data_IF_949819452971
#
_entry.id   IF_949819452971
#
_cell.length_a   1.000
_cell.length_b   1.000
_cell.length_c   1.000
_cell.angle_alpha   90.00
_cell.angle_beta   90.00
_cell.angle_gamma   90.00
#
_symmetry.space_group_name_H-M   'P 1'
#
loop_
_entity.id
_entity.type
_entity.pdbx_description
1 polymer ?
#
# COMPACT_ATOMS: atom_id res chain seq x y z
N UNK A 1 -25.80 0.22 -8.02
CA UNK A 1 -25.19 0.43 -6.73
C UNK A 1 -25.59 1.46 -5.67
N UNK A 2 -25.58 1.19 -4.82
CA UNK A 2 -25.80 2.06 -3.20
C UNK A 2 -24.34 2.73 -2.67
N UNK A 3 -24.34 3.99 -3.49
CA UNK A 3 -22.97 4.37 -2.44
C UNK A 3 -23.73 5.21 -1.04
N UNK A 4 -23.09 4.63 0.23
CA UNK A 4 -23.24 5.62 1.30
C UNK A 4 -21.94 6.04 1.62
N UNK A 5 -22.80 7.24 1.57
CA UNK A 5 -21.31 8.36 2.16
C UNK A 5 -20.76 8.28 3.40
N UNK A 6 -19.77 8.23 4.51
CA UNK A 6 -20.26 8.59 5.84
C UNK A 6 -19.41 9.54 6.06
N UNK A 7 -18.94 10.51 5.02
CA UNK A 7 -18.37 11.56 5.11
C UNK A 7 -18.98 12.53 4.16
N UNK A 8 -19.07 13.70 4.67
CA UNK A 8 -19.37 15.05 3.73
C UNK A 8 -18.79 14.85 2.34
N UNK A 9 -18.72 13.93 1.72
CA UNK A 9 -18.05 14.33 -0.11
C UNK A 9 -19.07 14.75 -0.88
N UNK A 10 -18.92 15.67 -2.08
CA UNK A 10 -19.71 15.65 -3.28
C UNK A 10 -19.16 14.92 -4.29
N UNK A 11 -20.34 13.86 -4.36
CA UNK A 11 -19.89 13.04 -5.56
C UNK A 11 -20.02 13.84 -7.08
N UNK A 12 -18.85 14.28 -7.82
CA UNK A 12 -18.53 14.93 -9.07
C UNK A 12 -18.65 13.84 -10.26
N UNK A 13 -18.74 12.46 -10.02
CA UNK A 13 -18.56 11.64 -11.33
C UNK A 13 -18.06 9.76 -10.63
N UNK A 14 -19.00 9.69 -11.56
CA UNK A 14 -18.43 7.98 -11.32
C UNK A 14 -18.16 7.18 -12.80
N UNK A 15 -17.07 6.97 -13.00
CA UNK A 15 -16.03 6.97 -13.80
C UNK A 15 -15.73 4.79 -14.24
N UNK A 16 -16.82 4.64 -14.66
CA UNK A 16 -16.15 3.20 -14.70
C UNK A 16 -15.18 2.56 -15.84
N UNK A 17 -14.27 1.82 -15.09
CA UNK A 17 -12.72 1.11 -15.75
C UNK A 17 -12.97 -0.39 -16.33
N UNK A 18 -12.93 -0.56 -17.58
CA UNK A 18 -12.73 -2.22 -17.64
C UNK A 18 -11.24 -2.50 -16.73
N UNK A 19 -11.71 -3.35 -15.77
CA UNK A 19 -10.62 -4.33 -14.92
C UNK A 19 -9.76 -5.20 -15.44
N UNK A 20 -9.06 -4.76 -16.56
CA UNK A 20 -8.25 -6.55 -17.74
C UNK A 20 -7.53 -7.13 -16.26
N UNK A 21 -8.03 -7.76 -16.07
CA UNK A 21 -7.47 -9.30 -15.18
C UNK A 21 -6.18 -10.05 -15.96
N UNK A 22 -4.96 -9.61 -15.77
CA UNK A 22 -4.02 -10.10 -16.36
C UNK A 22 -3.38 -11.40 -15.46
N UNK A 23 -2.65 -12.40 -16.85
CA UNK A 23 -1.95 -13.30 -15.93
C UNK A 23 -1.30 -13.26 -14.76
N UNK A 24 -0.82 -13.62 -13.56
CA UNK A 24 0.13 -13.34 -12.76
C UNK A 24 1.55 -13.18 -13.22
N UNK A 25 1.81 -12.39 -12.94
CA UNK A 25 3.42 -12.25 -13.19
C UNK A 25 4.38 -13.48 -13.09
N UNK A 26 5.28 -14.06 -14.09
CA UNK A 26 5.56 -15.45 -14.04
C UNK A 26 7.14 -14.85 -13.27
N UNK A 27 7.29 -13.68 -13.01
CA UNK A 27 8.48 -13.40 -12.53
C UNK A 27 8.16 -12.50 -11.32
N UNK A 28 7.32 -12.41 -10.52
CA UNK A 28 6.80 -12.42 -9.22
C UNK A 28 7.24 -12.52 -7.96
N UNK A 29 7.67 -13.72 -7.82
CA UNK A 29 8.53 -14.25 -7.04
C UNK A 29 9.89 -13.58 -6.83
N UNK A 30 10.47 -13.67 -8.13
CA UNK A 30 11.58 -12.88 -8.08
C UNK A 30 11.79 -11.46 -7.81
N UNK A 31 11.09 -11.04 -8.17
CA UNK A 31 10.78 -9.33 -7.98
C UNK A 31 10.47 -9.22 -6.66
N UNK A 32 9.39 -10.14 -5.75
CA UNK A 32 8.97 -10.21 -4.15
C UNK A 32 10.57 -10.11 -3.28
N UNK A 33 11.22 -11.39 -4.16
CA UNK A 33 12.72 -11.22 -3.41
C UNK A 33 13.65 -10.24 -3.49
N UNK A 34 13.74 -9.76 -4.76
CA UNK A 34 14.60 -8.85 -5.48
C UNK A 34 14.39 -6.67 -4.05
N UNK A 35 13.39 -7.00 -4.30
CA UNK A 35 12.21 -5.77 -3.19
C UNK A 35 12.36 -6.23 -1.77
N UNK A 36 12.51 -7.11 -1.50
CA UNK A 36 12.80 -7.52 -0.14
C UNK A 36 14.35 -7.55 0.05
N UNK A 37 15.01 -7.72 -0.51
CA UNK A 37 16.44 -7.97 -0.41
C UNK A 37 16.67 -6.17 -0.07
N UNK A 38 16.35 -5.50 -1.40
CA UNK A 38 16.71 -3.86 -1.36
C UNK A 38 16.00 -3.36 0.08
N UNK A 39 14.93 -3.69 0.37
CA UNK A 39 14.47 -3.16 1.94
C UNK A 39 15.73 -3.38 3.00
N UNK A 40 15.62 -4.78 3.08
CA UNK A 40 16.75 -5.15 4.03
C UNK A 40 18.24 -4.81 4.12
N UNK A 41 18.19 -4.01 2.90
CA UNK A 41 19.83 -2.92 2.56
C UNK A 41 19.53 -1.56 2.87
N UNK A 42 18.30 -1.09 2.98
CA UNK A 42 18.08 0.20 3.03
C UNK A 42 17.64 0.96 2.06
N UNK A 43 17.67 0.23 0.88
CA UNK A 43 17.36 0.96 -0.65
C UNK A 43 15.58 0.77 -0.60
N UNK A 44 15.25 1.31 -0.08
CA UNK A 44 13.68 2.00 -0.54
C UNK A 44 13.25 3.59 -0.37
N UNK A 45 12.88 3.92 -0.78
CA UNK A 45 11.92 5.09 -0.83
C UNK A 45 11.32 5.16 0.32
N UNK A 46 11.22 6.86 0.69
CA UNK A 46 10.50 7.48 2.44
C UNK A 46 9.43 6.86 2.20
N UNK A 47 9.06 6.24 3.66
CA UNK A 47 7.70 6.42 3.94
C UNK A 47 6.77 7.72 4.41
N UNK A 48 8.00 8.53 3.97
CA UNK A 48 6.78 10.20 4.40
C UNK A 48 5.97 10.52 3.26
N UNK A 49 6.27 9.62 2.23
CA UNK A 49 5.06 10.19 1.19
C UNK A 49 3.50 9.50 1.45
N UNK A 50 3.87 8.25 2.45
CA UNK A 50 2.79 7.50 2.86
C UNK A 50 2.16 8.09 3.76
N UNK A 51 2.61 8.44 5.09
CA UNK A 51 2.21 9.42 6.01
C UNK A 51 1.47 10.45 6.13
N UNK A 52 2.47 11.15 4.60
CA UNK A 52 1.61 12.58 4.01
C UNK A 52 0.33 12.41 3.78
N UNK A 53 0.03 11.23 2.97
CA UNK A 53 -1.14 10.58 2.13
C UNK A 53 -2.57 10.58 3.54
N UNK A 54 -1.75 9.77 4.08
CA UNK A 54 -2.74 9.16 5.54
C UNK A 54 -3.26 10.77 6.27
N UNK A 55 -2.25 11.39 6.86
CA UNK A 55 -2.22 12.13 7.28
C UNK A 55 -3.57 13.51 6.24
N UNK A 56 -3.64 14.02 4.95
CA UNK A 56 -4.64 14.16 4.39
C UNK A 56 -5.99 14.06 4.48
N UNK A 57 -5.83 12.56 4.94
CA UNK A 57 -7.56 12.00 5.47
C UNK A 57 -7.84 12.05 6.65
N UNK A 58 -6.80 12.96 7.64
CA UNK A 58 -7.30 12.90 9.18
C UNK A 58 -6.74 11.84 10.24
N UNK A 59 -5.95 10.86 9.06
CA UNK A 59 -5.46 9.82 9.85
C UNK A 59 -4.20 9.45 10.23
N UNK A 60 -4.27 9.38 11.74
CA UNK A 60 -2.90 9.15 11.95
C UNK A 60 -1.56 7.76 11.76
N UNK A 61 -1.07 7.96 11.16
CA UNK A 61 -0.59 7.04 10.45
C UNK A 61 0.35 5.67 11.44
N UNK A 62 0.61 6.77 12.49
CA UNK A 62 1.67 6.00 13.73
C UNK A 62 0.52 5.41 14.57
N UNK A 63 -0.44 5.59 14.33
CA UNK A 63 -1.81 4.62 14.88
C UNK A 63 -2.05 3.82 14.10
N UNK A 64 -2.66 3.84 12.78
CA UNK A 64 -3.49 2.97 11.68
C UNK A 64 -2.15 1.98 11.13
N UNK A 65 -0.99 2.76 11.19
CA UNK A 65 0.07 1.73 10.51
C UNK A 65 0.03 1.08 9.18
N UNK A 66 -0.13 1.99 7.99
CA UNK A 66 -0.32 1.49 6.76
C UNK A 66 0.17 0.13 6.54
N UNK A 67 -0.30 -0.56 5.50
CA UNK A 67 -0.03 -1.76 5.04
C UNK A 67 1.47 -1.72 4.70
N UNK A 68 1.45 -0.58 3.82
CA UNK A 68 3.13 -0.87 3.25
C UNK A 68 4.86 -0.63 4.39
N UNK A 69 4.16 0.11 5.45
CA UNK A 69 5.12 0.64 6.69
C UNK A 69 5.18 -0.71 7.67
N UNK A 70 3.92 -1.59 7.58
CA UNK A 70 3.79 -2.59 8.53
C UNK A 70 5.24 -3.60 7.84
N UNK A 71 4.38 -3.85 6.49
CA UNK A 71 5.47 -4.51 5.59
C UNK A 71 7.14 -4.45 5.66
N UNK A 72 7.09 -3.13 5.60
CA UNK A 72 8.75 -2.72 5.32
C UNK A 72 9.36 -2.97 6.79
N UNK A 73 8.91 -2.85 8.18
CA UNK A 73 9.03 -3.32 9.20
C UNK A 73 8.98 -4.87 9.67
N UNK A 74 8.24 -5.75 8.96
CA UNK A 74 8.38 -6.61 8.95
C UNK A 74 9.65 -7.75 8.43
N UNK A 75 9.86 -6.81 7.15
CA UNK A 75 11.10 -7.13 6.26
C UNK A 75 12.19 -6.93 7.29
N UNK A 76 12.59 -5.84 7.63
CA UNK A 76 13.85 -5.16 8.44
C UNK A 76 13.59 -6.24 9.97
N UNK A 77 12.46 -6.53 10.82
CA UNK A 77 12.81 -7.41 11.55
C UNK A 77 13.20 -9.05 11.27
N UNK A 78 12.91 -9.40 9.81
CA UNK A 78 13.27 -10.37 9.61
C UNK A 78 12.23 -11.41 9.16
N UNK A 79 10.88 -10.71 10.14
CA UNK A 79 9.30 -11.25 10.12
C UNK A 79 8.98 -12.01 8.48
N UNK A 80 8.39 -13.14 8.65
CA UNK A 80 7.87 -13.88 7.41
C UNK A 80 6.58 -12.75 7.03
N UNK A 81 6.64 -12.68 5.70
CA UNK A 81 5.26 -11.68 4.70
C UNK A 81 3.95 -12.37 5.25
N UNK A 82 2.89 -11.86 5.37
CA UNK A 82 1.11 -12.16 5.61
C UNK A 82 1.20 -13.25 4.20
N UNK A 83 0.51 -13.91 5.07
CA UNK A 83 -0.23 -15.29 3.90
C UNK A 83 -1.82 -14.48 3.68
#
# INVERSE_FOLDING_TARGET
MKLRCDIEVDVVGLELYELEVTPPREDFELEVKRTTQAARSGKVESIDRARQLYRRFGVDPTRVRPSSEALLRRIKKGEPLPR
#
